data_IF_712617331779
#
_entry.id   IF_712617331779
#
_cell.length_a   1.000
_cell.length_b   1.000
_cell.length_c   1.000
_cell.angle_alpha   90.00
_cell.angle_beta   90.00
_cell.angle_gamma   90.00
#
_symmetry.space_group_name_H-M   'P 1'
#
loop_
_entity.id
_entity.type
_entity.pdbx_description
1 polymer ?
#
# COMPACT_ATOMS: atom_id res chain seq x y z
N UNK A 1 -8.45 6.22 -7.48
CA UNK A 1 -7.61 7.62 -7.56
C UNK A 1 -7.11 8.04 -5.87
N UNK A 2 -6.63 7.35 -5.91
CA UNK A 2 -6.01 7.14 -4.27
C UNK A 2 -5.75 8.57 -3.38
N UNK A 3 -6.43 9.10 -2.83
CA UNK A 3 -6.52 10.18 -1.95
C UNK A 3 -5.45 10.01 -0.48
N UNK A 4 -4.51 11.06 -0.47
CA UNK A 4 -3.20 11.04 0.91
C UNK A 4 -3.49 11.93 1.40
N UNK A 5 -3.71 11.56 2.73
CA UNK A 5 -4.02 13.30 3.85
C UNK A 5 -2.69 13.91 4.03
N UNK A 6 -2.51 15.38 3.59
CA UNK A 6 -1.25 16.29 3.64
C UNK A 6 -0.72 16.00 4.82
N UNK A 7 -1.33 15.56 6.17
CA UNK A 7 -0.53 15.23 7.35
C UNK A 7 0.33 13.90 7.42
N UNK A 8 0.25 13.00 6.46
CA UNK A 8 0.79 11.70 5.95
C UNK A 8 2.02 11.98 5.07
N UNK A 9 1.67 12.80 4.18
CA UNK A 9 2.54 12.73 2.69
C UNK A 9 3.61 12.60 3.15
N UNK A 10 4.60 13.61 3.89
CA UNK A 10 6.09 13.42 4.09
C UNK A 10 6.16 11.79 3.93
N UNK A 11 5.34 10.87 5.03
CA UNK A 11 6.00 9.49 5.29
C UNK A 11 5.51 8.59 3.85
N UNK A 12 4.29 9.26 3.21
CA UNK A 12 3.98 8.43 1.58
C UNK A 12 5.10 8.67 1.09
N UNK A 13 5.50 10.15 0.62
CA UNK A 13 6.91 9.98 -0.25
C UNK A 13 8.07 9.78 0.20
N UNK A 14 8.30 9.56 1.45
CA UNK A 14 9.34 9.21 1.76
C UNK A 14 9.21 7.04 1.52
N UNK A 15 8.17 6.68 0.97
CA UNK A 15 8.47 5.26 -0.04
C UNK A 15 8.89 5.07 -0.86
N UNK A 16 9.32 3.96 -1.24
CA UNK A 16 10.08 3.86 -3.03
C UNK A 16 8.95 3.90 -4.04
N UNK A 17 9.52 4.44 -4.91
CA UNK A 17 8.65 4.16 -5.88
C UNK A 17 8.12 3.32 -6.31
N UNK A 18 8.34 1.82 -6.19
CA UNK A 18 7.42 0.71 -6.28
C UNK A 18 6.32 0.64 -5.70
N UNK A 19 6.63 0.90 -4.20
CA UNK A 19 5.72 0.74 -2.88
C UNK A 19 4.26 1.72 -3.16
N UNK A 20 4.92 3.03 -3.86
CA UNK A 20 3.31 4.04 -3.83
C UNK A 20 3.10 3.88 -5.22
N UNK A 21 3.44 2.98 -6.12
CA UNK A 21 2.54 2.40 -7.13
C UNK A 21 1.59 1.52 -6.89
N UNK A 22 2.04 0.49 -6.09
CA UNK A 22 1.48 -0.74 -5.34
C UNK A 22 0.24 -0.05 -4.44
N UNK A 23 1.19 1.06 -3.39
CA UNK A 23 -0.74 1.49 -2.93
C UNK A 23 -1.28 2.43 -3.65
N UNK A 24 -1.08 2.55 -4.99
CA UNK A 24 -2.13 3.47 -5.87
C UNK A 24 -3.05 2.39 -6.79
N UNK A 25 -2.63 1.16 -7.11
CA UNK A 25 -3.05 -0.11 -7.55
C UNK A 25 -4.43 -0.21 -6.81
N UNK A 26 -4.27 -0.24 -5.04
CA UNK A 26 -5.14 -0.72 -4.53
C UNK A 26 -6.44 0.47 -4.29
N UNK A 27 -6.22 1.65 -4.75
CA UNK A 27 -7.22 2.90 -5.24
C UNK A 27 -7.80 2.88 -3.30
N UNK A 28 -6.82 3.49 -2.66
CA UNK A 28 -7.06 3.09 -1.08
C UNK A 28 -7.31 5.15 -0.27
N UNK A 29 -7.42 5.29 0.43
CA UNK A 29 -8.05 6.29 1.01
C UNK A 29 -7.01 6.45 2.65
N UNK A 30 -5.74 7.11 2.45
CA UNK A 30 -5.01 7.41 3.12
C UNK A 30 -5.11 8.42 4.13
N UNK A 31 -5.80 8.18 5.15
CA UNK A 31 -6.16 9.36 6.35
C UNK A 31 -5.07 10.03 7.33
N UNK A 32 -4.18 8.33 7.59
CA UNK A 32 -3.58 8.07 9.12
C UNK A 32 -2.49 7.40 9.03
N UNK A 33 -1.97 7.75 9.47
CA UNK A 33 -0.01 6.34 9.12
C UNK A 33 -0.92 4.64 9.79
N UNK A 34 -1.99 4.50 10.46
CA UNK A 34 -2.63 3.47 10.18
C UNK A 34 -3.15 2.62 8.84
N UNK A 35 -3.76 3.61 8.03
CA UNK A 35 -4.10 3.84 6.51
C UNK A 35 -3.14 3.42 5.76
N UNK A 36 -2.27 3.51 6.29
CA UNK A 36 -0.73 3.88 5.52
C UNK A 36 -0.13 1.99 5.61
N UNK A 37 0.01 1.80 6.93
CA UNK A 37 0.65 0.60 7.31
C UNK A 37 -0.96 -1.04 6.91
N UNK A 38 -1.94 -0.51 6.81
CA UNK A 38 -3.37 -1.60 6.38
C UNK A 38 -2.68 -1.32 4.98
N UNK A 39 -2.58 -0.71 4.14
CA UNK A 39 -2.17 -0.68 2.48
C UNK A 39 -1.03 -1.57 2.28
N UNK A 40 -0.12 -1.39 2.57
CA UNK A 40 1.61 -2.09 3.30
C UNK A 40 1.07 -3.42 3.81
N UNK A 41 0.42 -3.87 4.52
CA UNK A 41 0.02 -5.10 5.02
C UNK A 41 -0.78 -5.84 3.63
N UNK A 42 -1.90 -5.10 2.86
CA UNK A 42 -2.41 -5.82 2.16
C UNK A 42 -1.00 -6.13 0.68
N UNK A 43 -0.53 -5.32 0.31
CA UNK A 43 0.24 -5.99 -0.46
C UNK A 43 1.30 -7.10 -0.13
N UNK A 44 1.63 -7.03 0.75
CA UNK A 44 2.35 -8.00 1.58
C UNK A 44 1.37 -9.47 1.42
N UNK A 45 -0.27 -9.74 1.87
CA UNK A 45 -1.02 -10.38 1.93
C UNK A 45 -1.06 -10.98 0.78
N UNK A 46 -1.06 -10.20 -0.26
CA UNK A 46 -1.46 -10.24 -1.40
C UNK A 46 -0.29 -11.09 -2.86
N UNK A 47 1.40 -10.79 -2.02
CA UNK A 47 2.54 -10.76 -2.38
C UNK A 47 2.37 -12.73 -2.09
N UNK A 48 2.30 -12.77 -0.80
CA UNK A 48 1.94 -13.79 0.05
C UNK A 48 0.98 -15.01 -0.75
N UNK A 49 -0.19 -14.25 -0.90
CA UNK A 49 -0.97 -15.85 -1.70
C UNK A 49 -0.98 -15.59 -2.81
N UNK A 50 -0.42 -14.94 -3.43
CA UNK A 50 0.10 -15.33 -4.81
C UNK A 50 1.52 -15.99 -5.30
N UNK A 51 2.53 -16.44 -4.17
CA UNK A 51 3.01 -17.37 -3.90
C UNK A 51 2.43 -18.67 -3.66
N UNK A 52 1.38 -18.74 -3.10
CA UNK A 52 0.68 -20.15 -2.91
C UNK A 52 -0.06 -20.82 -3.96
N UNK A 53 -0.56 -19.92 -4.68
CA UNK A 53 -1.09 -20.30 -5.98
C UNK A 53 -0.62 -20.50 -7.09
N UNK A 54 0.96 -20.55 -7.24
CA UNK A 54 1.91 -20.90 -7.76
C UNK A 54 2.26 -22.59 -7.76
N UNK A 55 1.95 -22.86 -6.45
CA UNK A 55 2.36 -24.33 -5.88
C UNK A 55 1.58 -25.46 -6.03
N UNK A 56 -0.48 -25.11 -6.38
CA UNK A 56 -1.01 -25.65 -6.21
C UNK A 56 -1.97 -26.35 -7.36
#
# INVERSE_FOLDING_TARGET
MTYVNPRIRAKFDSLSSELKKEIWALNASLNSTSDLAVALQSIIDDAETSEITSIS
#
